data_IF_494101855982
#
_entry.id   IF_494101855982
#
_cell.length_a   1.000
_cell.length_b   1.000
_cell.length_c   1.000
_cell.angle_alpha   90.00
_cell.angle_beta   90.00
_cell.angle_gamma   90.00
#
_symmetry.space_group_name_H-M   'P 1'
#
loop_
_entity.id
_entity.type
_entity.pdbx_description
1 polymer ?
#
# COMPACT_ATOMS: atom_id res chain seq x y z
N UNK A 1 -1.49 -10.89 -6.31
CA UNK A 1 -1.13 -9.45 -5.87
C UNK A 1 0.41 -9.56 -5.43
N UNK A 2 0.44 -7.97 -5.56
CA UNK A 2 1.70 -7.54 -5.25
C UNK A 2 2.04 -7.32 -3.90
N UNK A 3 0.97 -7.22 -3.17
CA UNK A 3 1.04 -6.79 -1.55
C UNK A 3 0.53 -7.80 -0.34
N UNK A 4 0.22 -9.21 -1.35
CA UNK A 4 -0.46 -10.60 -0.21
C UNK A 4 -1.10 -10.40 -0.11
N UNK A 5 -2.57 -9.60 -0.58
CA UNK A 5 -3.40 -9.22 -0.51
C UNK A 5 -3.85 -8.09 0.74
N UNK A 6 -3.07 -7.49 1.00
CA UNK A 6 -3.43 -6.35 1.92
C UNK A 6 -3.15 -4.95 1.31
N UNK A 7 -4.06 -3.85 0.69
CA UNK A 7 -4.34 -2.98 0.46
C UNK A 7 -3.50 -1.79 0.81
N UNK A 8 -2.33 -1.52 0.92
CA UNK A 8 -1.21 -0.24 1.43
C UNK A 8 -2.26 0.69 1.70
N UNK A 9 -2.52 0.88 0.40
CA UNK A 9 -4.09 2.14 0.81
C UNK A 9 -4.80 2.46 1.81
N UNK A 10 -5.47 0.96 2.02
CA UNK A 10 -6.57 0.72 3.08
C UNK A 10 -6.43 0.81 4.43
N UNK A 11 -5.31 -0.31 4.48
CA UNK A 11 -4.59 -0.90 5.85
C UNK A 11 -3.56 -0.04 6.46
N UNK A 12 -2.86 0.87 5.60
CA UNK A 12 -1.78 2.16 6.10
C UNK A 12 -2.83 3.59 6.54
N UNK A 13 -3.10 4.28 7.87
CA UNK A 13 -3.28 5.15 8.44
C UNK A 13 -2.93 6.36 7.43
N UNK A 14 -1.72 6.22 6.87
CA UNK A 14 -1.08 7.48 6.04
C UNK A 14 -1.08 7.05 3.73
N UNK A 15 -1.92 6.01 3.98
CA UNK A 15 -2.38 5.12 2.67
C UNK A 15 -0.94 5.02 1.79
N UNK A 16 0.24 4.74 2.27
CA UNK A 16 1.90 4.94 1.87
C UNK A 16 1.56 3.83 1.02
N UNK A 17 1.95 3.91 -0.75
CA UNK A 17 2.21 2.78 -1.31
C UNK A 17 3.71 2.19 -1.54
N UNK A 18 4.21 3.04 -1.03
CA UNK A 18 5.91 2.36 -1.22
C UNK A 18 6.61 2.71 -0.07
N UNK A 19 6.42 1.15 0.70
CA UNK A 19 7.29 1.10 2.28
C UNK A 19 6.71 1.42 3.12
N UNK A 20 6.97 1.54 4.65
CA UNK A 20 6.50 2.21 6.02
C UNK A 20 7.15 3.73 5.92
N UNK A 21 6.25 4.05 6.80
CA UNK A 21 6.33 6.02 6.98
C UNK A 21 7.40 6.48 7.68
N UNK A 22 8.68 5.53 8.02
CA UNK A 22 10.04 5.85 9.17
C UNK A 22 10.04 4.69 9.59
N UNK A 23 9.13 3.58 9.57
CA UNK A 23 9.75 2.35 10.31
C UNK A 23 8.44 1.77 10.81
N UNK A 24 8.59 0.83 11.97
CA UNK A 24 7.52 -0.21 12.47
C UNK A 24 7.87 0.03 13.62
N UNK A 25 6.91 0.50 15.04
CA UNK A 25 7.44 0.11 16.31
C UNK A 25 7.13 -0.80 16.94
N UNK A 26 8.31 -1.98 16.76
CA UNK A 26 8.00 -3.57 16.76
C UNK A 26 7.09 -4.28 16.61
N UNK A 27 6.57 -3.65 15.26
CA UNK A 27 5.52 -4.67 14.39
C UNK A 27 4.07 -3.71 13.83
N UNK A 28 4.40 -2.72 15.34
CA UNK A 28 3.31 -1.54 15.48
C UNK A 28 3.18 -0.27 14.77
N UNK A 29 2.01 0.38 14.45
CA UNK A 29 2.06 1.39 13.51
C UNK A 29 2.56 2.66 14.69
N UNK A 30 3.66 3.75 13.64
CA UNK A 30 4.15 4.59 14.18
C UNK A 30 2.43 5.92 15.15
N UNK A 31 1.91 5.61 14.05
CA UNK A 31 0.66 6.85 14.90
C UNK A 31 -0.31 5.79 15.74
N UNK A 32 -0.36 4.45 15.81
CA UNK A 32 -1.39 3.99 16.83
C UNK A 32 -0.95 2.90 16.72
N UNK A 33 -0.79 2.80 18.45
CA UNK A 33 0.20 1.50 18.74
C UNK A 33 -0.51 0.41 19.47
N UNK A 34 -2.12 -0.01 18.50
CA UNK A 34 -2.85 -0.49 18.65
C UNK A 34 -2.87 -1.49 17.77
N UNK A 35 -2.76 -1.18 17.25
CA UNK A 35 -3.01 -1.04 15.75
C UNK A 35 -1.56 -1.68 14.79
N UNK A 36 -1.71 -2.98 13.80
CA UNK A 36 -0.32 -3.49 13.50
C UNK A 36 -0.23 -2.42 11.96
N UNK A 37 1.30 -2.36 11.81
CA UNK A 37 1.45 -1.70 10.34
C UNK A 37 1.05 -2.77 9.48
N UNK A 38 0.76 -2.12 7.98
CA UNK A 38 0.40 -2.75 7.16
C UNK A 38 1.39 -3.54 6.52
N UNK A 39 2.67 -2.54 6.59
CA UNK A 39 3.98 -3.22 6.26
C UNK A 39 4.67 -4.29 6.54
N UNK A 40 4.13 -4.64 7.80
CA UNK A 40 4.78 -5.06 8.86
C UNK A 40 4.31 -6.77 7.97
N UNK A 41 2.80 -6.70 8.55
CA UNK A 41 1.93 -7.67 7.82
C UNK A 41 1.84 -8.16 6.49
N UNK A 42 1.93 -7.06 4.95
CA UNK A 42 2.64 -7.47 4.24
C UNK A 42 3.64 -8.63 4.08
N UNK A 43 4.50 -8.15 4.76
CA UNK A 43 5.64 -8.56 4.86
C UNK A 43 5.91 -9.86 5.68
N UNK A 44 5.19 -10.16 6.65
CA UNK A 44 5.27 -11.39 7.13
C UNK A 44 4.23 -12.64 5.78
N UNK A 45 3.18 -11.93 5.34
CA UNK A 45 2.64 -12.91 4.44
C UNK A 45 3.48 -12.97 2.87
N UNK A 46 4.11 -11.75 2.49
CA UNK A 46 5.04 -12.26 1.55
C UNK A 46 6.33 -12.98 2.11
N UNK A 47 7.12 -12.89 3.39
CA UNK A 47 7.52 -14.44 3.37
C UNK A 47 7.31 -15.11 3.46
N UNK A 48 6.36 -15.56 3.89
CA UNK A 48 5.92 -16.79 4.15
C UNK A 48 5.59 -17.52 3.10
N UNK A 49 5.59 -16.35 1.67
CA UNK A 49 5.09 -17.62 0.49
C UNK A 49 6.61 -16.62 -0.54
N UNK A 50 7.57 -16.78 -0.05
CA UNK A 50 9.04 -16.35 -0.40
C UNK A 50 8.84 -15.61 -1.69
N UNK A 51 8.15 -14.76 -1.61
CA UNK A 51 7.76 -13.49 -2.37
C UNK A 51 8.18 -12.13 -2.03
N UNK A 52 9.20 -11.99 -1.15
CA UNK A 52 10.02 -10.84 -0.73
C UNK A 52 10.15 -9.64 -1.51
N UNK A 53 11.28 -10.27 -2.92
CA UNK A 53 11.30 -9.76 -4.05
C UNK A 53 9.83 -8.55 -4.52
N UNK A 54 8.94 -8.55 -4.22
CA UNK A 54 7.39 -7.91 -4.66
C UNK A 54 7.58 -6.50 -3.91
N UNK A 55 8.99 -6.45 -2.78
CA UNK A 55 8.73 -5.52 -1.90
C UNK A 55 9.68 -4.29 -2.57
N UNK A 56 10.49 -4.94 -3.17
CA UNK A 56 11.88 -4.10 -3.70
C UNK A 56 11.20 -3.45 -5.22
N UNK A 57 9.88 -3.67 -5.29
CA UNK A 57 9.64 -3.19 -6.50
C UNK A 57 8.67 -1.76 -6.56
N UNK A 58 9.27 -0.70 -7.15
CA UNK A 58 8.90 0.47 -7.04
C UNK A 58 7.19 0.59 -7.75
N UNK A 59 6.40 1.21 -6.45
CA UNK A 59 5.34 1.34 -7.33
C UNK A 59 5.11 2.64 -7.52
N UNK A 60 4.56 3.44 -9.13
CA UNK A 60 4.49 4.08 -9.47
C UNK A 60 3.61 5.19 -8.86
N UNK A 61 3.90 6.59 -8.50
CA UNK A 61 2.85 7.39 -7.98
C UNK A 61 1.02 7.45 -8.62
N UNK A 62 0.59 7.92 -7.75
CA UNK A 62 -1.29 7.33 -7.74
C UNK A 62 -1.26 8.75 -8.69
N UNK A 63 -2.09 8.39 -9.53
CA UNK A 63 -2.51 9.75 -10.79
C UNK A 63 -3.68 10.13 -9.87
N UNK A 64 -3.54 11.17 -9.27
CA UNK A 64 -4.41 11.93 -8.50
C UNK A 64 -5.42 13.43 -9.24
N UNK A 65 -5.16 13.03 -10.61
CA UNK A 65 -5.89 14.19 -11.68
C UNK A 65 -7.05 13.58 -11.54
N UNK A 66 -8.23 14.81 -11.37
CA UNK A 66 -9.39 14.51 -11.50
C UNK A 66 -9.74 14.24 -13.06
N UNK A 67 -10.33 12.89 -13.19
CA UNK A 67 -10.80 12.81 -15.00
C UNK A 67 -12.27 13.73 -14.74
N UNK A 68 -12.13 14.34 -15.97
CA UNK A 68 -13.37 15.16 -16.08
C UNK A 68 -14.55 13.63 -16.52
N UNK A 69 -15.50 14.71 -16.04
CA UNK A 69 -16.83 13.67 -16.41
C UNK A 69 -17.96 14.38 -17.26
N UNK A 70 -18.56 13.62 -18.15
CA UNK A 70 -18.42 12.18 -18.63
C UNK A 70 -16.77 11.66 -18.47
N UNK A 71 -16.31 10.53 -18.49
CA UNK A 71 -14.80 10.04 -18.94
C UNK A 71 -15.37 9.53 -20.86
N UNK A 72 -16.36 9.54 -21.12
CA UNK A 72 -16.49 9.33 -22.11
C UNK A 72 -17.47 10.35 -22.76
N UNK A 73 -16.93 11.39 -24.05
CA UNK A 73 -17.81 11.76 -24.70
C UNK A 73 -18.34 11.26 -26.17
N UNK A 74 -19.33 10.48 -26.38
CA UNK A 74 -20.14 10.26 -27.61
C UNK A 74 -20.36 11.40 -28.45
N UNK A 75 -19.98 11.99 -29.06
CA UNK A 75 -20.26 12.96 -30.09
C UNK A 75 -20.78 11.78 -30.76
N UNK A 76 -22.38 11.80 -31.32
CA UNK A 76 -22.90 11.40 -32.60
C UNK A 76 -23.06 12.25 -33.90
#
# INVERSE_FOLDING_TARGET
>A
GETAGICPITACHKGLVNGPCGGTNNGKCEVDKEKDCAWTLIYERLKAQKRLDLMRKYQPPHNFQASPRPRTLRIS
#
